data_IF_274829353720
#
_entry.id   IF_274829353720
#
_cell.length_a   1.000
_cell.length_b   1.000
_cell.length_c   1.000
_cell.angle_alpha   90.00
_cell.angle_beta   90.00
_cell.angle_gamma   90.00
#
_symmetry.space_group_name_H-M   'P 1'
#
loop_
_entity.id
_entity.type
_entity.pdbx_description
1 polymer ?
#
# COMPACT_ATOMS: atom_id res chain seq x y z
N UNK A 1 12.06 36.75 -3.64
CA UNK A 1 11.16 35.16 -3.58
C UNK A 1 10.59 34.68 -4.64
N UNK A 2 11.37 33.52 -5.19
CA UNK A 2 10.54 32.74 -5.97
C UNK A 2 11.44 31.23 -6.29
N UNK A 3 11.80 30.48 -5.13
CA UNK A 3 12.66 28.85 -5.80
C UNK A 3 11.16 28.22 -4.80
N UNK A 4 10.26 27.86 -5.72
CA UNK A 4 9.45 27.24 -4.55
C UNK A 4 8.93 26.19 -6.27
N UNK A 5 9.44 26.09 -7.22
CA UNK A 5 8.25 25.26 -8.08
C UNK A 5 8.95 24.32 -8.97
N UNK A 6 10.37 23.76 -8.27
CA UNK A 6 11.16 22.99 -9.36
C UNK A 6 11.64 21.43 -8.10
N UNK A 7 11.00 21.77 -7.27
CA UNK A 7 10.54 20.27 -6.12
C UNK A 7 9.37 19.32 -6.11
N UNK A 8 8.66 19.46 -6.98
CA UNK A 8 7.42 18.80 -7.68
C UNK A 8 7.01 17.88 -8.61
N UNK A 9 8.89 18.34 -9.33
CA UNK A 9 9.15 17.46 -11.07
C UNK A 9 9.82 16.29 -10.62
N UNK A 10 10.64 16.29 -9.54
CA UNK A 10 11.58 15.42 -8.75
C UNK A 10 11.13 14.17 -8.64
N UNK A 11 10.16 13.91 -8.31
CA UNK A 11 8.99 12.73 -7.26
C UNK A 11 8.56 11.85 -8.63
N UNK A 12 8.37 12.64 -10.04
CA UNK A 12 7.13 12.21 -10.91
C UNK A 12 8.50 11.25 -11.97
N UNK A 13 9.34 11.47 -12.02
CA UNK A 13 10.45 10.31 -13.06
C UNK A 13 11.34 9.49 -12.66
N UNK A 14 10.91 8.91 -11.41
CA UNK A 14 11.54 8.01 -10.98
C UNK A 14 10.61 6.63 -11.38
N UNK A 15 9.37 6.87 -11.90
CA UNK A 15 8.47 5.99 -12.08
C UNK A 15 8.62 5.44 -13.01
N UNK A 16 9.18 5.10 -14.16
CA UNK A 16 9.50 5.00 -15.82
C UNK A 16 10.57 4.09 -15.90
N UNK A 17 11.53 3.80 -15.00
CA UNK A 17 12.50 3.40 -15.40
C UNK A 17 13.23 1.90 -15.10
N UNK A 18 12.56 0.97 -14.25
CA UNK A 18 12.32 -0.53 -13.71
C UNK A 18 11.62 -1.41 -13.60
N UNK A 19 10.15 -1.29 -14.74
CA UNK A 19 9.30 -2.64 -14.86
C UNK A 19 8.99 -2.82 -16.49
N UNK A 20 9.79 -2.68 -17.50
CA UNK A 20 9.85 -2.91 -18.73
C UNK A 20 9.96 -4.64 -18.72
N UNK A 21 8.96 -5.14 -18.28
CA UNK A 21 9.50 -6.69 -18.93
C UNK A 21 9.43 -6.67 -20.37
N UNK A 22 9.70 -7.68 -20.70
CA UNK A 22 9.94 -7.76 -22.36
C UNK A 22 8.22 -7.84 -22.87
N UNK A 23 8.22 -7.54 -24.05
CA UNK A 23 6.68 -7.46 -24.50
C UNK A 23 6.68 -9.19 -25.08
N UNK A 24 5.87 -9.94 -24.44
CA UNK A 24 5.66 -11.00 -24.08
C UNK A 24 5.89 -11.97 -23.16
N UNK A 25 6.46 -11.76 -22.33
CA UNK A 25 6.64 -12.48 -20.85
C UNK A 25 5.78 -12.08 -19.62
N UNK A 26 5.43 -12.80 -19.13
CA UNK A 26 4.64 -12.53 -17.88
C UNK A 26 5.22 -11.63 -16.89
N UNK A 27 4.47 -10.70 -16.05
CA UNK A 27 5.44 -10.39 -14.95
C UNK A 27 5.69 -10.77 -13.95
N UNK A 28 7.09 -11.46 -13.70
CA UNK A 28 7.54 -12.36 -12.57
C UNK A 28 7.77 -11.42 -11.23
N UNK A 29 6.64 -12.05 -10.57
CA UNK A 29 6.23 -10.99 -8.90
C UNK A 29 7.38 -11.98 -7.98
N UNK A 30 7.93 -11.12 -7.10
CA UNK A 30 8.41 -11.46 -6.04
C UNK A 30 7.34 -13.09 -5.29
N UNK A 31 8.02 -14.06 -4.62
CA UNK A 31 7.53 -14.11 -3.34
C UNK A 31 6.68 -13.77 -2.60
N UNK A 32 7.56 -12.66 -1.85
CA UNK A 32 6.75 -11.72 -1.23
C UNK A 32 5.38 -11.28 -1.65
N UNK A 33 5.29 -10.54 -2.83
CA UNK A 33 4.43 -10.09 -3.46
C UNK A 33 3.20 -10.86 -3.64
N UNK A 34 3.39 -12.23 -4.19
CA UNK A 34 2.58 -13.25 -4.63
C UNK A 34 1.56 -13.62 -3.42
N UNK A 35 2.76 -13.72 -2.27
CA UNK A 35 2.25 -14.08 -0.86
C UNK A 35 0.83 -12.74 -0.14
N UNK A 36 1.97 -11.84 -0.64
CA UNK A 36 0.75 -10.43 0.07
C UNK A 36 -0.86 -10.42 -0.78
N UNK A 37 -1.08 -10.64 -2.11
CA UNK A 37 -2.13 -10.49 -2.65
C UNK A 37 -2.44 -12.26 -2.30
N UNK A 38 -2.22 -12.89 -2.35
CA UNK A 38 -2.67 -14.65 -1.87
C UNK A 38 -3.58 -14.54 -0.50
N UNK A 39 -2.59 -13.54 0.33
CA UNK A 39 -3.36 -13.51 1.73
C UNK A 39 -5.08 -12.18 1.74
N UNK A 40 -4.48 -11.70 0.89
CA UNK A 40 -6.27 -10.97 0.25
C UNK A 40 -7.21 -11.95 -0.33
N UNK A 41 -6.90 -12.06 -1.41
CA UNK A 41 -7.64 -13.07 -2.00
C UNK A 41 -8.26 -14.38 -1.92
N UNK A 42 -7.23 -15.20 -1.03
CA UNK A 42 -7.87 -16.28 0.08
C UNK A 42 -9.16 -15.95 0.95
N UNK A 43 -9.38 -14.66 1.33
CA UNK A 43 -10.37 -14.22 2.43
C UNK A 43 -11.82 -13.15 1.83
N UNK A 44 -11.34 -12.61 0.55
CA UNK A 44 -12.34 -11.69 -0.02
C UNK A 44 -12.49 -12.22 -1.75
N UNK A 45 -13.08 -12.31 -2.30
CA UNK A 45 -13.67 -12.33 -3.73
C UNK A 45 -13.16 -10.60 -4.23
N UNK A 46 -12.70 -10.54 -5.58
CA UNK A 46 -12.32 -9.50 -5.96
C UNK A 46 -12.66 -9.40 -7.27
N UNK A 47 -12.59 -8.16 -8.02
CA UNK A 47 -12.24 -9.37 -10.01
C UNK A 47 -10.91 -9.06 -9.85
N UNK A 48 -10.49 -9.37 -11.04
CA UNK A 48 -9.16 -9.45 -11.41
C UNK A 48 -8.48 -8.49 -12.31
N UNK A 49 -9.19 -7.23 -12.10
CA UNK A 49 -8.46 -6.08 -12.14
C UNK A 49 -8.02 -5.19 -11.16
N UNK A 50 -8.63 -5.59 -9.80
CA UNK A 50 -8.14 -5.56 -8.80
C UNK A 50 -7.14 -6.66 -8.10
N UNK A 51 -6.56 -7.49 -8.49
CA UNK A 51 -6.00 -8.08 -8.30
C UNK A 51 -4.58 -7.91 -8.70
N UNK A 52 -4.66 -7.51 -10.15
CA UNK A 52 -3.82 -7.23 -11.01
C UNK A 52 -3.31 -5.73 -10.58
N UNK A 53 -4.47 -5.04 -10.12
CA UNK A 53 -4.16 -3.44 -9.24
C UNK A 53 -3.17 -3.87 -7.68
N UNK A 54 -3.44 -4.94 -7.24
CA UNK A 54 -2.78 -5.07 -5.56
C UNK A 54 -1.14 -5.53 -6.21
N UNK A 55 -0.99 -6.77 -7.15
CA UNK A 55 0.56 -7.02 -7.53
C UNK A 55 0.93 -5.77 -8.17
N UNK A 56 0.48 -4.95 -8.80
CA UNK A 56 1.26 -3.57 -8.81
C UNK A 56 1.75 -2.71 -8.18
N UNK A 57 0.57 -2.73 -7.14
CA UNK A 57 0.85 -1.81 -6.00
C UNK A 57 1.69 -2.54 -4.88
N UNK A 58 2.10 -3.97 -4.55
CA UNK A 58 2.90 -5.00 -3.82
C UNK A 58 4.19 -4.61 -4.22
N UNK A 59 4.18 -4.85 -5.40
CA UNK A 59 5.90 -4.64 -6.38
C UNK A 59 6.40 -3.37 -5.99
N UNK A 60 5.73 -2.21 -5.96
CA UNK A 60 5.81 -0.82 -6.33
C UNK A 60 6.10 -0.86 -4.34
N UNK A 61 5.64 -1.05 -3.13
CA UNK A 61 5.71 -1.08 -2.12
C UNK A 61 6.93 -1.68 -1.89
N UNK A 62 7.67 -3.10 -2.58
CA UNK A 62 8.73 -3.57 -2.37
C UNK A 62 10.03 -2.70 -2.23
N UNK A 63 10.11 -1.87 -4.09
CA UNK A 63 10.48 -1.00 -4.72
C UNK A 63 11.14 0.36 -3.52
N UNK A 64 9.68 0.75 -3.19
CA UNK A 64 10.03 1.82 -2.16
C UNK A 64 10.35 1.80 -1.25
N UNK A 65 10.28 0.50 -0.06
CA UNK A 65 10.78 -0.09 0.78
C UNK A 65 12.14 -0.41 0.53
N UNK A 66 12.98 -1.20 -0.28
CA UNK A 66 13.99 -1.43 -0.60
C UNK A 66 14.86 -0.07 -0.65
N UNK A 67 14.53 1.02 -1.43
CA UNK A 67 15.10 2.28 -1.40
C UNK A 67 15.14 3.08 -0.59
N UNK A 68 14.18 2.97 0.66
CA UNK A 68 14.34 3.47 1.77
C UNK A 68 15.13 3.16 2.44
N UNK A 69 15.41 1.67 2.55
CA UNK A 69 16.45 0.56 3.26
C UNK A 69 18.17 1.49 2.84
N UNK A 70 18.05 0.87 1.40
CA UNK A 70 19.25 1.73 0.88
C UNK A 70 19.86 2.90 1.00
N UNK A 71 18.67 3.72 1.25
CA UNK A 71 19.34 5.17 1.62
C UNK A 71 19.55 5.56 2.96
N UNK A 72 19.45 4.79 3.72
CA UNK A 72 18.68 5.09 5.12
C UNK A 72 18.33 6.00 5.97
N UNK A 73 16.66 5.93 5.02
CA UNK A 73 15.89 7.24 4.97
C UNK A 73 15.34 7.11 6.66
N UNK A 74 15.39 8.89 7.23
CA UNK A 74 14.56 8.92 8.44
C UNK A 74 13.72 7.97 9.10
N UNK A 75 13.68 8.22 10.07
CA UNK A 75 12.12 7.23 10.54
C UNK A 75 11.15 8.24 10.20
N UNK A 76 11.12 9.64 10.43
CA UNK A 76 9.82 10.40 9.83
C UNK A 76 10.02 10.00 8.12
N UNK A 77 10.38 9.97 7.97
CA UNK A 77 10.55 10.12 5.87
C UNK A 77 9.65 8.27 5.84
N UNK A 78 9.96 7.56 6.47
CA UNK A 78 9.61 6.19 6.62
C UNK A 78 8.05 6.18 6.88
N UNK A 79 8.10 7.04 8.13
CA UNK A 79 6.24 6.62 8.14
C UNK A 79 5.51 7.73 7.24
N UNK A 80 6.50 8.77 6.89
CA UNK A 80 5.40 9.34 5.67
C UNK A 80 4.78 8.31 4.32
N UNK A 81 6.07 7.52 3.80
CA UNK A 81 6.09 6.55 2.90
C UNK A 81 4.69 5.96 3.39
N UNK A 82 5.40 4.91 4.87
CA UNK A 82 3.95 4.39 5.01
C UNK A 82 2.84 4.72 4.68
N UNK A 83 2.03 5.51 5.61
CA UNK A 83 1.08 6.35 5.68
C UNK A 83 0.55 6.59 3.88
N UNK A 84 1.56 6.84 3.16
CA UNK A 84 1.10 6.75 1.73
C UNK A 84 0.89 5.91 0.87
N UNK A 85 1.86 4.65 1.32
CA UNK A 85 1.05 3.43 0.68
C UNK A 85 -0.01 3.26 1.49
N UNK A 86 -0.16 2.88 2.77
CA UNK A 86 -1.63 2.74 3.19
C UNK A 86 -2.75 3.44 2.70
N UNK A 87 -2.99 4.41 2.39
CA UNK A 87 -3.40 5.37 1.55
C UNK A 87 -3.98 5.17 0.14
N UNK A 88 -3.25 4.43 -0.60
CA UNK A 88 -3.36 3.98 -1.88
C UNK A 88 -3.73 2.64 -2.18
N UNK A 89 -3.25 1.61 -1.25
CA UNK A 89 -4.16 0.06 -0.84
C UNK A 89 -5.57 0.52 -0.95
N UNK A 90 -5.83 1.68 -0.28
CA UNK A 90 -7.18 1.98 0.50
C UNK A 90 -8.38 2.17 -1.08
N UNK A 91 -7.38 2.88 -1.98
CA UNK A 91 -8.05 3.26 -2.91
C UNK A 91 -8.34 2.12 -4.32
N UNK A 92 -7.71 0.83 -3.96
CA UNK A 92 -7.61 -0.50 -4.58
C UNK A 92 -9.02 -1.09 -4.07
N UNK A 93 -9.45 -1.59 -3.36
CA UNK A 93 -10.76 -2.07 -2.49
C UNK A 93 -11.73 -1.16 -2.00
N UNK A 94 -13.03 -1.45 -2.49
CA UNK A 94 -14.38 -0.94 -1.74
C UNK A 94 -14.32 -1.07 -0.41
N UNK A 95 -14.73 -0.11 0.43
CA UNK A 95 -14.96 0.22 2.03
C UNK A 95 -15.27 -0.98 2.27
N UNK A 96 -16.40 -1.88 1.64
CA UNK A 96 -16.97 -3.31 1.90
C UNK A 96 -16.28 -3.97 2.26
N UNK A 97 -15.26 -4.22 0.63
CA UNK A 97 -13.73 -5.03 0.92
C UNK A 97 -12.96 -4.86 1.65
N UNK A 98 -12.57 -3.87 1.94
CA UNK A 98 -11.65 -3.30 2.74
C UNK A 98 -11.67 -3.99 4.47
N UNK A 99 -13.46 -3.92 4.81
CA UNK A 99 -14.33 -4.06 6.05
C UNK A 99 -14.16 -5.81 6.20
N UNK A 100 -14.55 -6.31 4.80
CA UNK A 100 -14.36 -7.59 5.19
C UNK A 100 -13.31 -8.34 5.00
N UNK A 101 -11.98 -7.87 4.14
CA UNK A 101 -10.73 -8.50 4.58
C UNK A 101 -10.25 -8.21 6.28
N UNK A 102 -10.61 -6.82 6.92
CA UNK A 102 -9.95 -6.47 8.29
C UNK A 102 -11.06 -7.34 9.52
N UNK A 103 -12.15 -7.52 8.89
CA UNK A 103 -12.44 -8.88 9.55
C UNK A 103 -12.09 -9.72 9.75
N UNK A 104 -11.44 -10.83 8.65
CA UNK A 104 -10.79 -12.11 8.99
C UNK A 104 -9.63 -11.86 9.33
N UNK A 105 -8.95 -11.24 8.74
CA UNK A 105 -7.59 -10.57 9.19
C UNK A 105 -7.39 -9.70 10.24
N UNK A 106 -7.81 -9.90 11.77
CA UNK A 106 -7.53 -8.42 12.13
C UNK A 106 -5.85 -8.47 12.93
N UNK A 107 -5.68 -7.31 12.95
CA UNK A 107 -4.01 -7.03 13.29
C UNK A 107 -3.03 -7.00 12.09
N UNK A 108 -3.65 -7.52 10.57
CA UNK A 108 -2.70 -7.74 9.56
C UNK A 108 -2.81 -6.41 9.34
N UNK A 109 -1.16 -5.72 8.73
CA UNK A 109 -0.61 -4.70 8.37
C UNK A 109 -1.67 -3.52 7.29
N UNK A 110 -2.89 -4.32 6.82
CA UNK A 110 -3.08 -3.48 5.48
C UNK A 110 -4.79 -3.37 6.38
N UNK A 111 -5.42 -4.08 7.07
CA UNK A 111 -6.59 -4.07 7.73
C UNK A 111 -6.89 -3.15 8.42
N UNK A 112 -8.36 -2.62 8.44
CA UNK A 112 -8.47 -1.40 9.40
C UNK A 112 -8.07 -1.93 10.82
N UNK A 113 -7.59 -0.86 11.30
CA UNK A 113 -7.53 -1.11 13.05
C UNK A 113 -8.49 -0.33 13.57
N UNK A 114 -9.77 -1.76 14.24
CA UNK A 114 -10.58 -0.89 15.02
C UNK A 114 -10.71 0.85 15.49
N UNK A 115 -10.72 1.50 14.63
CA UNK A 115 -10.80 3.00 15.25
C UNK A 115 -12.10 3.45 15.32
N UNK A 116 -12.97 3.32 15.93
CA UNK A 116 -13.81 3.58 16.85
C UNK A 116 -14.25 2.43 18.09
N UNK A 117 -13.83 2.27 19.31
CA UNK A 117 -14.59 2.13 20.41
C UNK A 117 -14.52 3.52 21.07
N UNK A 118 -15.51 4.59 20.60
CA UNK A 118 -15.39 5.65 21.24
C UNK A 118 -16.01 5.42 22.84
N UNK A 119 -15.46 5.12 23.96
CA UNK A 119 -15.31 5.16 25.19
C UNK A 119 -15.89 6.50 26.03
N UNK A 120 -17.28 6.38 25.33
CA UNK A 120 -18.09 7.79 26.17
C UNK A 120 -17.60 7.60 27.84
N UNK A 121 -17.18 8.81 28.00
CA UNK A 121 -16.98 8.87 29.74
C UNK A 121 -18.73 8.70 30.37
N UNK A 122 -18.80 7.37 30.33
CA UNK A 122 -19.49 6.98 31.27
C UNK A 122 -20.32 8.33 32.50
N UNK A 123 -21.11 8.96 32.30
CA UNK A 123 -21.40 9.85 33.33
C UNK A 123 -21.86 9.04 34.87
N UNK A 124 -20.77 9.19 35.43
CA UNK A 124 -21.29 8.64 36.72
C UNK A 124 -21.96 9.74 37.88
N UNK A 125 -23.28 9.21 38.01
CA UNK A 125 -24.23 9.90 38.73
C UNK A 125 -24.00 9.23 39.93
#
# INVERSE_FOLDING_TARGET
>A
MKIVFTLLFFILSVAIARSQTPPGEPPVYSLSVVMKVKDITSVITISETKINALYTFFQKEETAFAHARDTNAPSLQTQALIASLKAEFRTILTPQELKAYSAKRRGAYYAETDSTITRQPGNRR
#
